data_IF_836454803882
#
_entry.id   IF_836454803882
#
_cell.length_a   1.000
_cell.length_b   1.000
_cell.length_c   1.000
_cell.angle_alpha   90.00
_cell.angle_beta   90.00
_cell.angle_gamma   90.00
#
_symmetry.space_group_name_H-M   'P 1'
#
loop_
_entity.id
_entity.type
_entity.pdbx_description
1 polymer ?
#
# COMPACT_ATOMS: atom_id res chain seq x y z
N UNK A 1 -11.20 -20.67 -9.80
CA UNK A 1 -10.85 -20.13 -9.54
C UNK A 1 -11.81 -18.71 -9.73
N UNK A 2 -12.93 -17.97 -9.34
CA UNK A 2 -13.44 -16.91 -10.19
C UNK A 2 -13.39 -15.54 -8.99
N UNK A 3 -13.32 -14.21 -9.22
CA UNK A 3 -13.32 -13.49 -8.55
C UNK A 3 -14.47 -12.45 -8.87
N UNK A 4 -14.80 -12.17 -8.02
CA UNK A 4 -16.09 -10.89 -8.20
C UNK A 4 -15.73 -9.51 -7.59
N UNK A 5 -16.10 -8.54 -8.48
CA UNK A 5 -15.42 -6.75 -7.62
C UNK A 5 -17.07 -6.21 -7.59
N UNK A 6 -16.96 -5.93 -6.28
CA UNK A 6 -18.47 -5.25 -5.59
C UNK A 6 -17.90 -3.85 -5.66
N UNK A 7 -18.74 -2.95 -6.00
CA UNK A 7 -18.49 -1.26 -5.78
C UNK A 7 -19.46 -0.69 -4.98
N UNK A 8 -19.10 0.02 -3.81
CA UNK A 8 -20.15 0.24 -2.65
C UNK A 8 -20.58 2.47 -3.05
N UNK A 9 -21.77 2.47 -3.09
CA UNK A 9 -21.41 3.90 -3.21
C UNK A 9 -21.55 4.54 -1.68
N UNK A 10 -20.52 5.28 -1.60
CA UNK A 10 -20.37 5.83 -0.36
C UNK A 10 -18.39 5.77 0.19
N UNK A 11 -18.64 6.27 1.29
CA UNK A 11 -17.21 6.52 2.22
C UNK A 11 -16.78 5.88 2.97
N UNK A 12 -18.22 4.73 3.62
CA UNK A 12 -18.01 3.42 4.35
C UNK A 12 -18.19 2.04 4.09
N UNK A 13 -17.40 1.21 4.24
CA UNK A 13 -17.61 -0.16 3.89
C UNK A 13 -18.78 -0.75 5.30
N UNK A 14 -19.63 -1.63 4.96
CA UNK A 14 -20.79 -2.29 5.39
C UNK A 14 -20.03 -3.17 6.44
N UNK A 15 -20.29 -3.81 7.87
CA UNK A 15 -19.61 -4.66 8.12
C UNK A 15 -19.72 -6.40 7.40
N UNK A 16 -20.97 -6.39 6.91
CA UNK A 16 -21.49 -8.03 6.66
C UNK A 16 -21.89 -7.25 4.68
N UNK A 17 -21.92 -8.41 4.07
CA UNK A 17 -22.83 -8.48 2.65
C UNK A 17 -23.56 -9.58 2.83
N UNK A 18 -24.45 -9.48 1.97
CA UNK A 18 -24.99 -11.25 1.92
C UNK A 18 -25.19 -11.61 -0.02
N UNK A 19 -24.10 -12.46 -0.33
CA UNK A 19 -24.26 -13.25 -1.54
C UNK A 19 -25.02 -14.75 -1.45
N UNK A 20 -25.71 -14.87 -2.41
CA UNK A 20 -26.62 -15.76 -2.49
C UNK A 20 -26.95 -16.34 -0.92
N UNK A 21 -27.99 -15.69 -0.18
CA UNK A 21 -28.01 -16.03 0.98
C UNK A 21 -27.22 -16.37 2.02
N UNK A 22 -26.11 -15.98 1.72
CA UNK A 22 -24.64 -16.39 2.79
C UNK A 22 -24.42 -15.16 3.32
N UNK A 23 -23.76 -14.66 4.49
CA UNK A 23 -23.27 -14.18 5.02
C UNK A 23 -21.91 -13.58 5.08
N UNK A 24 -20.88 -12.53 4.48
CA UNK A 24 -20.03 -12.50 4.34
C UNK A 24 -19.40 -11.42 5.44
N UNK A 25 -18.23 -11.29 5.93
CA UNK A 25 -17.47 -10.65 6.26
C UNK A 25 -16.97 -9.25 5.46
N UNK A 26 -17.08 -8.22 5.87
CA UNK A 26 -16.05 -7.28 5.14
C UNK A 26 -14.98 -6.91 5.49
N UNK A 27 -13.52 -7.38 4.92
CA UNK A 27 -12.30 -6.93 5.95
C UNK A 27 -11.88 -6.13 4.50
N UNK A 28 -11.54 -4.40 5.28
CA UNK A 28 -10.91 -3.39 4.44
C UNK A 28 -9.32 -4.46 4.10
N UNK A 29 -8.78 -4.05 2.66
CA UNK A 29 -7.63 -4.84 2.57
C UNK A 29 -6.93 -3.33 2.99
N UNK A 30 -6.49 -3.88 4.06
CA UNK A 30 -5.23 -2.99 4.15
C UNK A 30 -3.82 -3.25 3.26
N UNK A 31 -3.28 -2.50 2.90
CA UNK A 31 -1.90 -2.13 1.68
C UNK A 31 -0.93 -2.45 2.62
N UNK A 32 -0.12 -2.88 2.09
CA UNK A 32 1.12 -3.51 3.11
C UNK A 32 2.03 -1.86 2.62
N UNK A 33 2.70 -1.30 4.04
CA UNK A 33 3.59 -0.44 4.10
C UNK A 33 4.30 -0.62 2.82
N UNK A 34 4.91 0.00 1.81
CA UNK A 34 5.85 0.12 0.39
C UNK A 34 7.05 0.56 1.29
N UNK A 35 8.23 0.15 1.64
CA UNK A 35 9.61 0.97 1.64
C UNK A 35 9.96 1.18 0.34
N UNK A 36 10.71 2.47 -0.06
CA UNK A 36 11.11 3.28 -0.77
C UNK A 36 12.11 3.07 -0.81
N UNK A 37 13.39 2.15 -1.34
CA UNK A 37 14.97 1.90 -1.52
C UNK A 37 15.56 3.20 -2.35
N UNK A 38 15.30 4.03 -2.75
CA UNK A 38 15.69 5.35 -3.05
C UNK A 38 15.88 6.04 -1.07
N UNK A 39 15.48 6.58 -0.75
CA UNK A 39 15.55 6.88 0.49
C UNK A 39 15.55 6.44 1.76
N UNK A 40 14.99 5.27 1.63
CA UNK A 40 14.35 4.25 2.82
C UNK A 40 13.77 4.71 3.99
N UNK A 41 12.29 5.61 3.57
CA UNK A 41 11.31 5.48 4.63
C UNK A 41 9.73 4.89 3.72
N UNK A 42 8.91 4.97 4.70
CA UNK A 42 8.25 4.06 4.20
C UNK A 42 6.82 5.19 3.22
N UNK A 43 5.82 4.63 2.68
CA UNK A 43 4.51 5.30 2.12
C UNK A 43 4.91 5.19 0.66
N UNK A 44 5.90 4.67 0.24
CA UNK A 44 5.98 4.95 -1.47
C UNK A 44 6.87 3.58 -2.35
N UNK A 45 7.13 3.74 -3.15
CA UNK A 45 7.89 2.41 -3.73
C UNK A 45 9.21 3.70 -5.02
N UNK A 46 10.02 3.52 -5.03
CA UNK A 46 11.53 3.77 -5.24
C UNK A 46 11.26 4.68 -6.65
N UNK A 47 9.96 4.03 -7.52
CA UNK A 47 9.51 5.16 -8.76
C UNK A 47 8.44 5.91 -8.49
N UNK A 48 8.10 5.86 -7.37
CA UNK A 48 6.94 7.10 -7.22
C UNK A 48 8.14 8.40 -6.43
N UNK A 49 9.21 8.17 -5.81
CA UNK A 49 9.60 8.69 -5.27
C UNK A 49 10.43 10.01 -5.61
N UNK A 50 10.10 11.33 -5.06
CA UNK A 50 10.60 12.85 -5.19
C UNK A 50 11.60 13.33 -4.77
N UNK A 51 11.97 12.12 -3.30
CA UNK A 51 12.77 12.93 -2.73
C UNK A 51 14.57 12.77 -2.97
N UNK A 52 15.35 13.26 -2.91
CA UNK A 52 16.67 12.57 -2.64
C UNK A 52 17.09 11.53 -2.60
N UNK A 53 18.30 10.44 -3.02
CA UNK A 53 18.27 9.29 -2.82
C UNK A 53 19.27 9.38 -1.43
N UNK A 54 18.64 8.52 -0.29
CA UNK A 54 20.06 8.46 0.93
C UNK A 54 20.72 7.41 0.94
N UNK A 55 21.07 7.12 1.91
CA UNK A 55 21.86 5.86 2.16
C UNK A 55 21.53 5.21 2.79
N UNK A 56 21.40 4.16 3.22
CA UNK A 56 20.49 2.93 4.21
C UNK A 56 21.24 3.28 5.94
N UNK A 57 22.53 3.26 5.93
CA UNK A 57 23.13 2.76 7.38
C UNK A 57 23.00 4.69 8.03
N UNK A 58 23.43 5.40 7.43
CA UNK A 58 23.81 7.14 7.74
C UNK A 58 22.67 7.88 7.49
N UNK A 59 21.79 7.33 6.59
CA UNK A 59 20.36 8.28 6.20
C UNK A 59 20.67 10.13 5.34
N UNK A 60 22.12 9.84 4.99
CA UNK A 60 22.66 10.97 4.58
C UNK A 60 22.53 11.08 2.95
N UNK A 61 22.12 11.53 1.85
CA UNK A 61 23.13 11.87 0.39
C UNK A 61 23.45 10.68 0.30
N UNK A 62 23.62 10.00 -0.67
CA UNK A 62 24.36 8.97 -0.81
C UNK A 62 25.72 9.53 -1.44
N UNK A 63 27.12 9.03 -0.57
CA UNK A 63 28.00 9.71 -0.67
C UNK A 63 28.43 8.99 -2.24
N UNK A 64 29.02 10.22 -3.20
CA UNK A 64 29.09 9.34 -4.71
C UNK A 64 30.32 8.03 -4.53
N UNK A 65 30.24 7.13 -5.00
CA UNK A 65 31.61 6.25 -5.28
C UNK A 65 32.11 7.41 -6.66
N UNK A 66 33.77 7.72 -5.69
CA UNK A 66 34.66 7.85 -6.94
C UNK A 66 35.70 6.74 -6.94
#
# INVERSE_FOLDING_TARGET
SRTILITFRGQTLPDYIYLYMIRHPVIPFVSKTSLCYNYFRLGHIGSQCKSHARYIDCGDTRHGDN
#
